data_IF_426474674820
#
_entry.id   IF_426474674820
#
_cell.length_a   1.000
_cell.length_b   1.000
_cell.length_c   1.000
_cell.angle_alpha   90.00
_cell.angle_beta   90.00
_cell.angle_gamma   90.00
#
_symmetry.space_group_name_H-M   'P 1'
#
loop_
_entity.id
_entity.type
_entity.pdbx_description
1 polymer ?
#
# COMPACT_ATOMS: atom_id res chain seq x y z
N UNK A 1 7.81 -46.50 6.75
CA UNK A 1 8.42 -45.68 7.41
C UNK A 1 8.77 -44.66 6.10
N UNK A 2 7.54 -43.49 6.23
CA UNK A 2 7.49 -42.35 5.36
C UNK A 2 8.75 -41.38 5.93
N UNK A 3 9.60 -41.36 4.90
CA UNK A 3 10.49 -40.27 4.80
C UNK A 3 10.13 -39.01 4.93
N UNK A 4 9.79 -38.22 6.07
CA UNK A 4 9.88 -36.87 6.42
C UNK A 4 11.13 -36.64 5.19
N UNK A 5 10.71 -35.66 3.96
CA UNK A 5 11.04 -34.92 3.33
C UNK A 5 11.09 -33.57 4.68
N UNK A 6 12.26 -33.62 5.10
CA UNK A 6 12.59 -32.56 5.94
C UNK A 6 13.31 -31.44 4.69
N UNK A 7 12.18 -30.41 4.49
CA UNK A 7 12.13 -29.22 4.11
C UNK A 7 12.85 -28.88 4.39
N UNK A 8 14.43 -28.34 4.79
CA UNK A 8 15.52 -27.76 4.94
C UNK A 8 15.16 -26.34 4.53
N UNK A 9 14.47 -25.48 5.76
CA UNK A 9 13.86 -24.19 5.83
C UNK A 9 15.10 -23.44 5.74
N UNK A 10 15.56 -22.49 4.78
CA UNK A 10 16.76 -21.48 5.18
C UNK A 10 16.75 -20.54 6.64
N UNK A 11 17.83 -20.23 6.81
CA UNK A 11 18.34 -19.27 8.12
C UNK A 11 17.37 -18.39 8.16
N UNK A 12 16.88 -17.77 7.02
CA UNK A 12 15.98 -16.49 6.99
C UNK A 12 14.48 -16.35 7.48
N UNK A 13 14.14 -17.97 6.47
CA UNK A 13 13.24 -18.51 6.65
C UNK A 13 12.69 -19.00 8.60
N UNK A 14 13.82 -19.49 8.90
CA UNK A 14 13.83 -19.71 10.26
C UNK A 14 13.39 -19.09 11.43
N UNK A 15 14.75 -17.90 11.31
CA UNK A 15 14.54 -16.38 11.75
C UNK A 15 13.25 -15.41 11.19
N UNK A 16 12.59 -15.60 10.95
CA UNK A 16 11.37 -15.12 10.23
C UNK A 16 10.05 -15.47 10.89
N UNK A 17 10.28 -17.12 11.09
CA UNK A 17 8.87 -17.85 12.03
C UNK A 17 9.40 -17.26 13.09
N UNK A 18 10.65 -17.40 13.48
CA UNK A 18 10.77 -17.22 15.16
C UNK A 18 10.82 -15.81 15.62
N UNK A 19 10.41 -14.65 14.82
CA UNK A 19 10.42 -13.57 15.20
C UNK A 19 8.85 -13.20 15.26
N UNK A 20 7.84 -14.05 14.23
CA UNK A 20 6.54 -14.17 14.52
C UNK A 20 5.98 -14.88 15.76
N UNK A 21 6.71 -15.99 16.00
CA UNK A 21 6.12 -16.52 17.26
C UNK A 21 6.33 -15.55 18.33
N UNK A 22 7.99 -15.24 18.64
CA UNK A 22 8.25 -14.10 19.75
C UNK A 22 7.11 -12.89 20.08
N UNK A 23 6.38 -12.55 18.77
CA UNK A 23 5.71 -11.40 18.75
C UNK A 23 3.87 -11.47 18.82
N UNK A 24 3.58 -12.57 18.84
CA UNK A 24 2.28 -13.38 18.70
C UNK A 24 1.80 -14.37 19.28
N UNK A 25 2.30 -15.52 19.83
CA UNK A 25 1.97 -16.10 20.87
C UNK A 25 1.39 -17.45 19.96
N UNK A 26 2.20 -17.96 18.67
CA UNK A 26 1.96 -18.31 17.01
C UNK A 26 3.03 -19.66 17.58
N UNK A 27 2.26 -20.56 17.42
CA UNK A 27 2.89 -22.34 17.07
C UNK A 27 3.97 -21.85 15.54
N UNK A 28 4.71 -23.29 15.75
CA UNK A 28 5.73 -23.04 15.03
C UNK A 28 4.73 -23.13 13.57
N UNK A 29 4.34 -24.13 13.37
CA UNK A 29 3.33 -24.94 12.23
C UNK A 29 2.18 -23.43 11.51
N UNK A 30 2.09 -22.58 12.53
CA UNK A 30 1.26 -20.97 12.04
C UNK A 30 2.33 -20.04 11.81
N UNK A 31 3.47 -20.08 12.21
CA UNK A 31 4.47 -19.43 11.78
C UNK A 31 5.21 -19.27 10.24
N UNK A 32 4.68 -20.99 10.06
CA UNK A 32 5.45 -21.24 8.67
C UNK A 32 4.16 -21.11 7.66
N UNK A 33 3.36 -21.17 7.94
CA UNK A 33 1.94 -21.28 7.50
C UNK A 33 1.79 -19.63 7.13
N UNK A 34 1.98 -18.75 7.56
CA UNK A 34 2.39 -17.15 7.79
C UNK A 34 3.19 -17.03 6.80
N UNK A 35 4.24 -17.61 6.79
CA UNK A 35 5.57 -17.54 5.84
C UNK A 35 4.99 -18.20 4.42
N UNK A 36 4.43 -18.96 4.05
CA UNK A 36 4.21 -19.29 3.19
C UNK A 36 3.38 -18.46 2.09
N UNK A 37 2.44 -17.78 3.22
CA UNK A 37 1.18 -16.44 2.88
C UNK A 37 1.98 -15.38 2.58
N UNK A 38 3.45 -15.07 3.50
CA UNK A 38 4.47 -14.08 3.26
C UNK A 38 5.30 -14.11 1.76
N UNK A 39 6.03 -15.84 1.71
CA UNK A 39 6.49 -16.23 0.46
C UNK A 39 5.72 -15.69 -1.31
N UNK A 40 4.18 -16.41 -1.20
CA UNK A 40 3.98 -16.00 -2.10
C UNK A 40 3.54 -14.53 -2.28
N UNK A 41 4.14 -13.77 -1.69
CA UNK A 41 3.54 -12.06 -1.45
C UNK A 41 5.36 -11.26 -1.86
N UNK A 42 6.39 -12.18 -1.86
CA UNK A 42 7.30 -11.48 -2.50
C UNK A 42 7.27 -11.56 -4.35
N UNK A 43 6.61 -10.79 -4.88
CA UNK A 43 6.63 -10.36 -6.38
C UNK A 43 7.71 -9.25 -6.40
N UNK A 44 8.26 -9.37 -7.00
CA UNK A 44 8.98 -8.56 -7.39
C UNK A 44 8.49 -7.14 -8.39
N UNK A 45 7.39 -7.81 -8.72
CA UNK A 45 6.83 -6.71 -9.57
C UNK A 45 5.03 -7.04 -9.27
N UNK A 46 4.45 -5.62 -8.07
CA UNK A 46 3.52 -5.62 -7.81
C UNK A 46 1.97 -5.15 -8.85
N UNK A 47 1.27 -5.14 -8.75
CA UNK A 47 0.15 -5.28 -9.74
C UNK A 47 0.21 -3.30 -9.64
N UNK A 48 0.27 -2.97 -8.36
CA UNK A 48 0.72 -1.10 -8.98
C UNK A 48 2.07 -0.65 -9.33
N UNK A 49 2.53 -1.80 -10.01
CA UNK A 49 4.21 -1.57 -10.61
C UNK A 49 3.85 -1.57 -11.73
N UNK A 50 2.98 -2.73 -11.88
CA UNK A 50 2.40 -3.14 -13.74
C UNK A 50 1.51 -1.44 -14.08
N UNK A 51 0.56 -1.06 -13.39
CA UNK A 51 0.15 0.37 -13.63
C UNK A 51 0.49 1.16 -14.15
N UNK A 52 1.82 1.62 -13.22
CA UNK A 52 3.20 2.53 -13.19
C UNK A 52 3.70 2.41 -14.78
N UNK A 53 4.16 0.92 -14.67
CA UNK A 53 4.83 0.45 -16.54
C UNK A 53 3.84 0.93 -17.29
N UNK A 54 2.44 1.03 -16.94
CA UNK A 54 1.55 1.29 -17.99
C UNK A 54 0.98 2.71 -17.82
N UNK A 55 1.44 3.22 -17.37
CA UNK A 55 1.30 4.58 -17.32
C UNK A 55 2.17 5.40 -17.85
N UNK A 56 3.56 4.87 -17.88
CA UNK A 56 5.06 5.26 -18.41
C UNK A 56 4.66 4.82 -19.87
N UNK A 57 4.63 4.05 -20.04
CA UNK A 57 5.02 3.42 -21.84
C UNK A 57 3.80 3.14 -22.60
N UNK A 58 2.60 2.51 -22.09
CA UNK A 58 1.38 2.49 -23.18
C UNK A 58 0.52 3.51 -23.16
N UNK A 59 0.27 4.86 -22.37
CA UNK A 59 -0.25 5.97 -22.59
C UNK A 59 0.58 7.32 -23.46
N UNK A 60 0.03 7.74 -23.74
CA UNK A 60 0.38 9.12 -24.91
C UNK A 60 1.26 10.04 -23.86
N UNK A 61 2.36 10.51 -23.88
CA UNK A 61 3.31 11.82 -23.19
C UNK A 61 2.06 12.62 -22.35
N UNK A 62 1.10 13.12 -23.12
CA UNK A 62 0.27 13.64 -22.70
C UNK A 62 -0.73 13.40 -21.46
N UNK A 63 -1.11 11.85 -21.77
CA UNK A 63 -2.04 11.27 -20.91
C UNK A 63 -1.14 10.99 -19.36
N UNK A 64 0.02 10.17 -19.93
CA UNK A 64 1.09 10.12 -18.54
C UNK A 64 1.43 11.51 -17.53
N UNK A 65 1.38 12.41 -18.59
CA UNK A 65 1.68 13.76 -17.39
C UNK A 65 -0.15 14.37 -16.89
N UNK A 66 -0.88 14.43 -17.56
CA UNK A 66 -1.81 14.58 -17.08
C UNK A 66 -2.31 13.64 -15.80
N UNK A 67 -2.01 12.26 -16.27
CA UNK A 67 -1.96 10.87 -15.20
C UNK A 67 -1.16 11.47 -13.82
N UNK A 68 -0.01 11.54 -13.94
CA UNK A 68 1.11 12.03 -12.68
C UNK A 68 0.30 13.11 -11.93
N UNK A 69 0.48 14.25 -12.71
CA UNK A 69 -0.86 15.67 -12.16
C UNK A 69 -1.93 15.05 -11.36
N UNK A 70 -3.06 14.35 -12.05
CA UNK A 70 -3.72 13.53 -11.20
C UNK A 70 -4.14 12.52 -10.15
N UNK A 71 -3.09 11.77 -10.55
CA UNK A 71 -2.99 10.32 -9.61
C UNK A 71 -1.76 11.06 -8.35
N UNK A 72 -0.75 11.23 -8.86
CA UNK A 72 0.39 11.37 -7.97
C UNK A 72 0.27 12.72 -6.92
N UNK A 73 0.32 13.81 -7.94
CA UNK A 73 0.10 15.32 -7.46
C UNK A 73 -1.28 15.61 -6.51
N UNK A 74 -2.13 14.94 -6.95
CA UNK A 74 -3.39 14.59 -6.40
C UNK A 74 -4.24 16.22 -7.08
N UNK A 75 -4.08 16.96 -8.25
CA UNK A 75 -4.37 17.55 -8.24
C UNK A 75 -6.03 17.76 -9.41
N UNK A 76 -6.41 18.39 -8.87
CA UNK A 76 -8.07 18.52 -9.67
C UNK A 76 -7.97 18.85 -11.28
N UNK A 77 -8.89 18.35 -12.15
CA UNK A 77 -8.60 18.30 -13.22
C UNK A 77 -9.33 19.97 -14.18
N UNK A 78 -9.30 20.94 -12.92
CA UNK A 78 -9.64 22.30 -13.77
C UNK A 78 -7.89 22.74 -13.17
N UNK A 79 -7.26 22.65 -11.83
CA UNK A 79 -5.76 23.20 -12.23
C UNK A 79 -5.06 22.22 -12.91
N UNK A 80 -5.02 20.84 -13.68
CA UNK A 80 -4.39 20.39 -14.54
C UNK A 80 -4.58 21.10 -15.94
N UNK A 81 -6.19 21.47 -16.31
CA UNK A 81 -6.28 22.32 -17.31
C UNK A 81 -5.36 23.69 -17.05
N UNK A 82 -5.65 24.25 -15.95
CA UNK A 82 -4.78 25.46 -16.17
C UNK A 82 -3.03 25.26 -16.54
N UNK A 83 -2.52 24.73 -15.50
CA UNK A 83 -0.97 24.00 -15.87
C UNK A 83 -0.74 24.04 -17.49
N UNK A 84 -1.27 22.91 -18.08
CA UNK A 84 -1.22 22.14 -19.42
C UNK A 84 -1.83 23.63 -20.67
N UNK A 85 -2.45 24.25 -20.21
CA UNK A 85 -3.35 25.58 -21.02
C UNK A 85 -4.53 24.42 -21.70
N UNK A 86 -4.76 23.48 -21.39
CA UNK A 86 -6.50 22.97 -21.45
C UNK A 86 -7.80 23.39 -21.35
N UNK A 87 -8.83 23.17 -21.36
CA UNK A 87 -9.87 23.21 -20.76
C UNK A 87 -10.07 22.23 -19.83
N UNK A 88 -10.93 22.30 -18.74
CA UNK A 88 -11.38 21.34 -17.80
C UNK A 88 -11.85 20.36 -18.33
N UNK A 89 -13.11 20.15 -19.37
CA UNK A 89 -13.61 19.16 -20.19
C UNK A 89 -12.41 18.27 -21.10
N UNK A 90 -11.82 19.26 -21.48
CA UNK A 90 -10.38 18.48 -21.98
C UNK A 90 -9.40 17.37 -21.34
N UNK A 91 -9.26 18.32 -19.93
CA UNK A 91 -8.33 17.20 -19.15
C UNK A 91 -9.02 16.45 -18.77
N UNK A 92 -10.22 16.63 -18.34
CA UNK A 92 -11.22 15.50 -17.57
C UNK A 92 -11.36 14.41 -18.64
N UNK A 93 -12.09 14.79 -19.89
CA UNK A 93 -11.71 13.67 -21.38
C UNK A 93 -10.05 13.09 -21.26
N UNK A 94 -9.53 13.15 -20.73
CA UNK A 94 -7.76 12.60 -21.18
C UNK A 94 -7.25 11.65 -19.58
N UNK A 95 -7.67 12.00 -18.90
CA UNK A 95 -8.05 11.21 -17.47
C UNK A 95 -9.03 10.23 -17.36
N UNK A 96 -10.15 10.31 -18.44
CA UNK A 96 -11.31 9.18 -18.39
C UNK A 96 -10.41 8.45 -19.35
N UNK A 97 -9.74 9.12 -20.91
CA UNK A 97 -9.46 7.88 -21.63
C UNK A 97 -8.26 7.01 -20.94
N UNK A 98 -7.32 7.74 -20.10
CA UNK A 98 -6.03 7.01 -19.83
C UNK A 98 -6.82 5.93 -18.80
N UNK A 99 -7.65 6.70 -17.99
CA UNK A 99 -8.07 5.29 -16.88
C UNK A 99 -8.56 4.10 -17.71
N UNK A 100 -9.75 4.44 -19.12
CA UNK A 100 -10.02 3.05 -19.86
C UNK A 100 -8.98 2.45 -20.37
N UNK A 101 -7.63 2.93 -21.04
CA UNK A 101 -6.71 1.95 -21.37
C UNK A 101 -6.12 0.89 -20.17
N UNK A 102 -5.76 1.77 -19.15
CA UNK A 102 -5.44 1.32 -17.80
C UNK A 102 -6.49 0.24 -17.63
N UNK A 103 -7.48 0.19 -16.93
CA UNK A 103 -8.43 -0.95 -16.94
C UNK A 103 -8.54 -1.70 -17.96
N UNK A 104 -8.51 -1.22 -19.29
CA UNK A 104 -8.40 -2.64 -20.47
C UNK A 104 -7.19 -3.25 -20.32
N UNK A 105 -6.17 -2.75 -19.64
CA UNK A 105 -4.87 -3.77 -20.02
C UNK A 105 -4.84 -4.60 -18.39
N UNK A 106 -5.42 -3.89 -17.63
CA UNK A 106 -5.01 -4.28 -15.99
C UNK A 106 -6.30 -5.90 -16.09
N UNK A 107 -7.66 -5.67 -17.06
CA UNK A 107 -8.89 -6.48 -17.00
C UNK A 107 -7.82 -8.04 -17.29
N UNK A 108 -7.10 -8.27 -18.23
CA UNK A 108 -7.15 -9.79 -18.03
C UNK A 108 -6.21 -10.47 -16.80
N UNK A 109 -5.39 -9.69 -16.03
CA UNK A 109 -4.36 -9.83 -14.84
C UNK A 109 -5.56 -9.84 -13.88
N UNK A 110 -6.53 -8.83 -13.81
CA UNK A 110 -7.89 -8.92 -12.79
C UNK A 110 -8.22 -9.84 -13.05
N UNK A 111 -8.82 -10.50 -14.26
CA UNK A 111 -9.66 -12.03 -14.37
C UNK A 111 -9.18 -13.10 -13.83
N UNK A 112 -7.44 -13.00 -14.47
CA UNK A 112 -6.48 -14.16 -13.57
C UNK A 112 -6.50 -14.31 -12.18
N UNK A 113 -6.39 -13.38 -11.87
CA UNK A 113 -6.84 -12.87 -9.87
C UNK A 113 -8.03 -13.33 -9.16
N UNK A 114 -8.75 -12.83 -10.09
CA UNK A 114 -10.55 -13.18 -9.56
C UNK A 114 -10.65 -14.89 -9.91
N UNK A 115 -9.97 -15.26 -10.89
CA UNK A 115 -10.38 -17.08 -10.91
C UNK A 115 -9.83 -17.73 -9.78
N UNK A 116 -8.80 -16.92 -9.22
CA UNK A 116 -8.25 -17.92 -8.12
C UNK A 116 -9.35 -17.54 -7.06
N UNK A 117 -10.44 -16.85 -6.93
CA UNK A 117 -11.18 -16.36 -5.81
C UNK A 117 -12.39 -16.72 -5.94
N UNK A 118 -13.00 -16.96 -7.05
CA UNK A 118 -14.49 -17.26 -7.19
C UNK A 118 -15.14 -16.17 -7.33
N UNK A 119 -15.56 -16.51 -8.76
CA UNK A 119 -16.33 -14.97 -9.28
C UNK A 119 -17.22 -13.84 -8.79
N UNK A 120 -17.61 -12.66 -8.60
CA UNK A 120 -17.78 -12.03 -9.31
C UNK A 120 -17.40 -10.64 -9.60
N UNK A 121 -17.72 -10.42 -11.33
CA UNK A 121 -17.38 -9.25 -11.74
C UNK A 121 -17.88 -7.64 -11.05
N UNK A 122 -16.78 -6.96 -10.36
CA UNK A 122 -17.70 -5.89 -9.90
C UNK A 122 -16.31 -4.58 -10.32
N UNK A 123 -16.21 -3.85 -11.34
CA UNK A 123 -15.17 -3.05 -11.41
C UNK A 123 -14.82 -1.79 -10.39
N UNK A 124 -14.28 -2.50 -9.18
CA UNK A 124 -13.83 -1.47 -8.06
C UNK A 124 -12.54 -1.44 -7.67
N UNK A 125 -11.55 -2.61 -8.27
CA UNK A 125 -10.06 -3.08 -7.96
C UNK A 125 -9.28 -2.26 -8.41
N UNK A 126 -9.33 -1.71 -9.76
CA UNK A 126 -8.62 -0.49 -10.49
C UNK A 126 -8.19 1.15 -9.37
N UNK A 127 -9.57 1.39 -8.76
CA UNK A 127 -9.37 2.22 -7.81
C UNK A 127 -8.74 2.05 -6.43
N UNK A 128 -8.60 0.96 -6.06
CA UNK A 128 -8.31 0.47 -5.14
C UNK A 128 -6.57 0.14 -5.66
N UNK A 129 -6.20 -0.16 -6.86
CA UNK A 129 -4.94 -0.13 -7.47
C UNK A 129 -4.31 0.80 -7.39
N UNK A 130 -5.06 2.22 -8.07
CA UNK A 130 -4.52 3.56 -8.20
C UNK A 130 -4.36 4.24 -6.59
N UNK A 131 -5.51 3.79 -5.63
CA UNK A 131 -4.99 4.29 -4.09
C UNK A 131 -3.30 3.78 -3.67
N UNK A 132 -3.41 2.53 -4.38
CA UNK A 132 -1.93 1.57 -3.60
C UNK A 132 -1.02 2.52 -4.36
N UNK A 133 -0.74 2.85 -5.34
CA UNK A 133 -0.07 3.45 -6.21
C UNK A 133 0.55 5.20 -5.48
N UNK A 134 -1.16 5.72 -5.06
CA UNK A 134 -0.75 7.24 -4.98
C UNK A 134 0.02 7.16 -3.37
N UNK A 135 -0.98 6.08 -2.80
CA UNK A 135 0.09 6.31 -1.42
C UNK A 135 1.23 5.71 -0.91
N UNK A 136 1.69 5.08 -2.31
CA UNK A 136 3.45 4.54 -2.17
C UNK A 136 3.88 5.83 -3.04
N UNK A 137 3.78 6.38 -4.28
CA UNK A 137 5.03 7.54 -4.65
C UNK A 137 4.30 9.08 -4.38
N UNK A 138 2.99 8.80 -3.46
CA UNK A 138 2.37 10.52 -3.48
C UNK A 138 3.49 11.03 -2.07
N UNK A 139 3.76 12.52 -1.86
CA UNK A 139 4.21 13.00 -0.81
C UNK A 139 2.83 13.13 0.15
N UNK A 140 3.16 12.66 1.55
CA UNK A 140 2.36 12.54 2.52
C UNK A 140 2.02 14.29 3.19
N UNK A 141 1.13 15.01 3.42
CA UNK A 141 1.58 16.36 3.98
C UNK A 141 1.71 16.16 5.59
N UNK A 142 1.12 14.83 6.41
CA UNK A 142 1.33 14.95 7.70
C UNK A 142 2.39 13.86 8.03
N UNK A 143 2.58 13.18 9.24
CA UNK A 143 3.27 11.92 9.44
C UNK A 143 2.02 11.10 10.12
N UNK A 144 0.61 11.49 10.16
CA UNK A 144 -0.06 10.77 10.15
C UNK A 144 -0.80 10.04 8.89
N UNK A 145 -0.72 10.67 7.97
CA UNK A 145 -0.96 10.68 6.55
C UNK A 145 -0.40 9.59 6.09
N UNK A 146 0.74 9.94 6.44
CA UNK A 146 2.24 9.32 5.98
C UNK A 146 2.05 7.42 6.39
N UNK A 147 1.18 7.46 7.75
CA UNK A 147 1.20 6.08 8.69
C UNK A 147 -0.17 5.63 7.74
N UNK A 148 -0.88 6.21 7.63
CA UNK A 148 -2.32 5.93 6.83
C UNK A 148 -1.90 5.33 5.28
N UNK A 149 -0.80 5.67 5.01
CA UNK A 149 -0.24 5.63 2.97
C UNK A 149 0.39 4.23 3.49
N UNK A 150 1.47 4.01 4.50
CA UNK A 150 2.04 2.83 4.62
C UNK A 150 0.76 1.89 5.00
N UNK A 151 -0.14 1.69 5.67
CA UNK A 151 -1.17 1.02 5.56
C UNK A 151 -1.67 0.80 3.93
N UNK A 152 -2.23 1.44 3.31
CA UNK A 152 -2.77 1.30 1.95
C UNK A 152 -1.53 1.23 0.66
N UNK A 153 -0.19 1.68 1.00
CA UNK A 153 0.33 0.99 0.11
C UNK A 153 1.02 -0.46 0.07
N UNK A 154 0.96 -1.20 1.35
CA UNK A 154 0.88 -2.88 1.44
C UNK A 154 -0.33 -3.27 1.56
N UNK A 155 -1.20 -2.71 0.86
CA UNK A 155 -3.01 -3.12 1.03
C UNK A 155 -3.46 -4.04 2.37
N UNK A 156 -3.20 -3.63 3.29
CA UNK A 156 -3.50 -3.93 4.72
C UNK A 156 -4.89 -3.27 5.50
N UNK A 157 -5.62 -4.17 5.25
CA UNK A 157 -7.12 -3.42 5.86
C UNK A 157 -7.19 -2.75 7.11
N UNK A 158 -8.41 -1.78 7.48
CA UNK A 158 -8.22 -1.23 8.88
C UNK A 158 -8.27 -2.01 9.96
N UNK A 159 -9.17 -3.11 9.61
CA UNK A 159 -9.57 -4.15 11.05
C UNK A 159 -8.00 -5.12 11.01
N UNK A 160 -7.19 -5.57 10.58
CA UNK A 160 -6.22 -6.69 10.16
C UNK A 160 -5.01 -5.05 10.50
N UNK A 161 -4.69 -4.49 10.17
CA UNK A 161 -3.82 -3.35 10.89
C UNK A 161 -4.18 -2.60 12.79
N UNK A 162 -5.30 -2.61 12.52
CA UNK A 162 -5.77 -2.36 14.42
C UNK A 162 -5.41 -3.30 15.00
N UNK A 163 -5.58 -5.10 14.68
CA UNK A 163 -4.90 -5.66 15.57
C UNK A 163 -3.66 -6.33 15.13
N UNK A 164 -3.37 -6.03 14.27
CA UNK A 164 -1.60 -5.75 14.55
C UNK A 164 -0.88 -4.80 15.15
N UNK A 165 -1.66 -4.03 15.41
CA UNK A 165 -1.27 -2.57 16.10
C UNK A 165 -1.65 -2.97 17.78
N UNK A 166 -2.51 -3.97 17.71
CA UNK A 166 -3.21 -4.06 19.37
C UNK A 166 -3.74 -2.79 20.09
N UNK A 167 -4.91 -2.23 18.88
CA UNK A 167 -4.90 -1.00 19.36
C UNK A 167 -6.30 -0.72 18.36
N UNK A 168 -7.71 -0.39 19.08
CA UNK A 168 -9.07 -0.01 18.89
C UNK A 168 -9.19 0.70 17.43
N UNK A 169 -10.08 -0.42 16.16
CA UNK A 169 -10.17 0.65 15.11
C UNK A 169 -10.72 2.02 15.34
N UNK A 170 -11.28 2.63 16.47
CA UNK A 170 -11.67 4.13 16.52
C UNK A 170 -10.38 4.46 16.54
N UNK A 171 -9.23 3.99 17.56
CA UNK A 171 -8.14 4.91 17.71
C UNK A 171 -6.78 4.37 16.14
N UNK A 172 -7.09 3.94 15.49
CA UNK A 172 -6.91 3.60 14.31
C UNK A 172 -6.91 4.88 13.54
N UNK A 173 -8.54 4.53 13.04
CA UNK A 173 -9.24 5.47 12.30
C UNK A 173 -8.95 7.44 13.06
N UNK A 174 -9.01 7.55 13.79
CA UNK A 174 -8.14 9.02 15.07
C UNK A 174 -6.68 9.23 14.39
N UNK A 175 -6.15 8.16 14.21
CA UNK A 175 -4.78 8.23 14.30
C UNK A 175 -4.31 8.94 12.78
N UNK A 176 -5.09 8.00 11.66
CA UNK A 176 -4.84 8.32 10.28
C UNK A 176 -4.97 9.74 9.74
N UNK A 177 -6.80 9.94 10.44
CA UNK A 177 -7.14 11.37 10.07
C UNK A 177 -6.47 12.38 10.62
N UNK A 178 -5.41 11.94 11.56
CA UNK A 178 -4.50 12.97 12.56
C UNK A 178 -5.40 13.84 13.46
N UNK A 179 -6.16 13.00 13.82
CA UNK A 179 -7.03 13.70 15.26
C UNK A 179 -6.40 13.60 16.49
N UNK A 180 -5.82 12.36 16.37
CA UNK A 180 -4.95 11.55 17.48
C UNK A 180 -3.51 11.64 17.18
N UNK A 181 -2.49 11.33 18.21
CA UNK A 181 -0.90 11.30 17.96
C UNK A 181 -0.81 9.48 18.43
N UNK A 182 -0.03 9.01 17.96
CA UNK A 182 -0.06 7.35 18.15
C UNK A 182 0.95 7.63 19.48
N UNK A 183 0.87 6.80 20.28
CA UNK A 183 1.67 6.27 21.42
C UNK A 183 3.28 6.52 21.13
N UNK A 184 3.92 6.17 21.72
CA UNK A 184 5.15 5.29 21.39
C UNK A 184 5.50 3.82 21.30
N UNK A 185 4.56 3.24 21.93
CA UNK A 185 4.50 1.76 21.38
C UNK A 185 3.75 1.55 20.37
N UNK A 186 2.72 2.34 19.92
CA UNK A 186 2.37 2.34 18.87
C UNK A 186 3.03 2.64 17.13
N UNK A 187 3.58 3.44 17.74
CA UNK A 187 4.95 3.66 16.62
C UNK A 187 5.88 3.20 16.47
N UNK A 188 6.45 2.32 17.23
CA UNK A 188 7.22 1.36 17.31
C UNK A 188 6.96 0.22 16.35
N UNK A 189 4.97 -0.16 16.97
CA UNK A 189 4.49 -1.06 16.24
C UNK A 189 4.43 -0.66 14.67
N UNK A 190 4.26 0.34 14.41
CA UNK A 190 4.42 0.76 12.43
C UNK A 190 5.69 0.29 12.35
N UNK A 191 6.61 0.87 12.86
CA UNK A 191 8.15 0.87 12.95
C UNK A 191 8.34 -0.48 12.20
N UNK A 192 8.38 -1.48 13.69
CA UNK A 192 8.47 -2.86 13.29
C UNK A 192 7.49 -3.79 11.62
N UNK A 193 6.36 -3.18 12.07
CA UNK A 193 5.45 -3.65 10.83
C UNK A 193 5.87 -3.35 9.19
N UNK A 194 6.02 -2.40 9.30
CA UNK A 194 6.78 -1.75 8.01
C UNK A 194 8.05 -1.63 7.56
N UNK A 195 9.21 -2.04 8.43
CA UNK A 195 10.24 -1.69 8.32
C UNK A 195 10.99 -0.72 8.00
N UNK A 196 10.43 0.54 8.77
CA UNK A 196 10.24 2.03 8.38
C UNK A 196 11.03 2.72 9.43
N UNK A 197 12.01 3.44 9.39
CA UNK A 197 12.40 4.56 10.29
C UNK A 197 11.23 5.55 10.62
N UNK A 198 11.00 5.71 12.25
CA UNK A 198 9.93 6.88 12.67
C UNK A 198 10.84 7.40 14.11
N UNK A 199 11.15 8.65 13.71
CA UNK A 199 12.00 10.30 13.96
C UNK A 199 11.02 10.29 15.61
N UNK A 200 11.39 10.36 16.54
CA UNK A 200 10.72 11.34 17.20
C UNK A 200 11.50 12.31 18.23
N UNK A 201 11.11 13.68 18.04
CA UNK A 201 12.09 14.82 18.18
C UNK A 201 11.49 15.32 19.46
N UNK A 202 11.72 16.14 20.01
CA UNK A 202 11.04 17.02 20.99
C UNK A 202 11.61 18.44 21.40
N UNK A 203 10.55 19.45 21.08
CA UNK A 203 10.59 20.68 21.32
C UNK A 203 9.83 21.44 21.95
N UNK A 204 10.65 21.56 23.25
CA UNK A 204 9.72 22.73 24.51
C UNK A 204 8.56 21.75 25.03
N UNK A 205 9.35 20.33 25.34
CA UNK A 205 8.31 19.73 26.00
C UNK A 205 7.28 18.77 25.25
N UNK A 206 7.50 19.07 23.85
CA UNK A 206 6.01 18.40 22.88
C UNK A 206 6.98 17.83 21.72
N UNK A 207 6.57 16.36 21.94
CA UNK A 207 6.71 15.45 20.90
C UNK A 207 6.25 15.64 19.55
N UNK A 208 7.25 15.51 18.71
CA UNK A 208 6.61 15.20 17.14
C UNK A 208 7.86 14.42 16.56
N UNK A 209 6.37 13.23 16.03
CA UNK A 209 7.02 12.35 14.64
C UNK A 209 7.13 12.89 13.11
N UNK A 210 8.19 12.11 12.95
CA UNK A 210 8.65 11.75 11.30
C UNK A 210 8.73 10.77 11.17
N UNK A 211 8.62 10.33 9.79
CA UNK A 211 8.55 8.53 9.47
C UNK A 211 9.79 9.05 8.12
N UNK A 212 10.72 8.14 7.68
CA UNK A 212 11.16 8.01 6.60
C UNK A 212 10.70 6.90 5.81
N UNK A 213 10.40 7.24 4.57
CA UNK A 213 9.33 6.27 3.80
C UNK A 213 11.03 5.61 3.16
N UNK A 214 11.20 3.94 3.23
CA UNK A 214 12.01 3.62 1.75
C UNK A 214 12.47 3.92 0.65
#
# INVERSE_FOLDING_TARGET
MNTFSEKIISVEEARTALRCMKLGDLSEDEALECLDEFVFRVRNVTTAKIVEEIIEKELTPLQTEVMKMYLYDNMGVAQIGRVLGLSQAAASKIVVRANNTIVKLMTPLIKYQSDISDAQLVPVKVGKLLDICAARNGNAASFCEELRNLRIAYDIGAEQLSSNLKISKWDLAAIEEGRKIPSITTAMRYSALFDVEIEMKFKNGRGFYSCKRP
#
